data_IF_440098561083
#
_entry.id   IF_440098561083
#
_cell.length_a   1.000
_cell.length_b   1.000
_cell.length_c   1.000
_cell.angle_alpha   90.00
_cell.angle_beta   90.00
_cell.angle_gamma   90.00
#
_symmetry.space_group_name_H-M   'P 1'
#
loop_
_entity.id
_entity.type
_entity.pdbx_description
1 polymer ?
#
# COMPACT_ATOMS: atom_id res chain seq x y z
N UNK A 1 -8.19 -6.85 -20.48
CA UNK A 1 -8.15 -5.43 -20.35
C UNK A 1 -8.21 -4.74 -19.71
N UNK A 2 -7.94 -4.45 -18.79
CA UNK A 2 -7.54 -3.34 -17.72
C UNK A 2 -8.08 -1.90 -18.53
N UNK A 3 -9.43 -1.53 -17.90
CA UNK A 3 -9.22 -0.35 -18.34
C UNK A 3 -8.72 0.96 -17.83
N UNK A 4 -8.17 1.79 -18.62
CA UNK A 4 -6.63 2.37 -18.32
C UNK A 4 -7.82 4.12 -17.52
N UNK A 5 -7.72 3.30 -16.17
CA UNK A 5 -8.20 4.35 -15.22
C UNK A 5 -6.78 5.94 -15.21
N UNK A 6 -7.11 7.30 -14.64
CA UNK A 6 -6.52 8.21 -14.07
C UNK A 6 -7.20 8.35 -12.93
N UNK A 7 -6.29 8.44 -11.96
CA UNK A 7 -6.59 8.80 -10.23
C UNK A 7 -6.59 10.50 -10.53
N UNK A 8 -7.89 10.79 -9.68
CA UNK A 8 -7.42 12.35 -9.36
C UNK A 8 -6.32 12.84 -8.80
N UNK A 9 -6.22 14.16 -9.17
CA UNK A 9 -4.75 14.50 -8.85
C UNK A 9 -4.19 14.65 -6.81
N UNK A 10 -3.27 14.68 -6.38
CA UNK A 10 -2.58 14.20 -5.53
C UNK A 10 -3.65 16.01 -4.56
N UNK A 11 -4.36 15.53 -3.41
CA UNK A 11 -4.59 16.81 -2.44
C UNK A 11 -6.41 17.27 -3.19
N UNK A 12 -6.86 16.46 -4.08
CA UNK A 12 -8.36 17.11 -4.71
C UNK A 12 -9.35 17.36 -3.73
N UNK A 13 -10.44 18.21 -4.31
CA UNK A 13 -11.57 18.59 -3.77
C UNK A 13 -12.07 17.04 -4.05
N UNK A 14 -13.12 17.15 -2.88
CA UNK A 14 -15.10 16.06 -3.17
C UNK A 14 -15.57 17.19 -2.54
N UNK A 15 -16.56 17.10 -3.22
CA UNK A 15 -17.61 18.01 -3.12
C UNK A 15 -19.05 17.60 -2.19
N UNK A 16 -18.85 16.35 -2.46
CA UNK A 16 -19.83 15.41 -1.34
C UNK A 16 -19.25 13.98 -0.60
N UNK A 17 -19.55 13.48 0.28
CA UNK A 17 -19.25 12.15 1.35
C UNK A 17 -18.37 11.47 0.07
N UNK A 18 -17.02 10.78 0.87
CA UNK A 18 -16.55 10.07 -0.28
C UNK A 18 -17.04 8.63 -0.26
N UNK A 19 -17.93 7.95 0.78
CA UNK A 19 -18.59 7.14 0.70
C UNK A 19 -19.82 7.41 -0.30
N UNK A 20 -20.81 8.59 -0.66
CA UNK A 20 -20.91 8.82 -1.79
C UNK A 20 -20.84 8.87 -3.11
N UNK A 21 -19.63 9.50 -3.27
CA UNK A 21 -18.27 9.73 -4.43
C UNK A 21 -18.03 8.11 -5.12
N UNK A 22 -17.39 7.40 -4.31
CA UNK A 22 -16.53 6.23 -4.05
C UNK A 22 -17.78 5.18 -4.19
N UNK A 23 -18.14 3.91 -5.02
CA UNK A 23 -18.54 2.98 -5.13
C UNK A 23 -18.60 1.56 -3.90
N UNK A 24 -17.02 1.48 -3.69
CA UNK A 24 -16.17 0.39 -3.31
C UNK A 24 -15.17 0.96 -2.36
N UNK A 25 -15.24 0.83 -1.32
CA UNK A 25 -13.59 0.80 -0.53
C UNK A 25 -12.98 -0.41 -0.62
N UNK A 26 -11.80 0.20 -1.16
CA UNK A 26 -10.44 -1.36 -0.84
C UNK A 26 -9.74 -0.60 0.56
N UNK A 27 -9.92 -1.53 1.69
CA UNK A 27 -9.46 -1.21 2.62
C UNK A 27 -8.14 -1.85 2.73
N UNK A 28 -6.92 -1.44 3.27
CA UNK A 28 -5.87 -2.32 4.09
C UNK A 28 -6.58 -2.58 5.07
N UNK A 29 -5.72 -3.36 5.70
CA UNK A 29 -6.41 -3.95 6.82
C UNK A 29 -5.31 -3.39 8.15
N UNK A 30 -3.99 -3.94 8.39
CA UNK A 30 -3.06 -3.33 9.60
C UNK A 30 -2.69 -2.09 9.51
N UNK A 31 -3.02 -1.45 10.55
CA UNK A 31 -2.83 0.27 10.71
C UNK A 31 -4.21 0.90 10.42
N UNK A 32 -5.25 0.49 9.36
CA UNK A 32 -6.41 1.29 9.12
C UNK A 32 -7.25 0.66 9.50
N UNK A 33 -7.72 -0.79 9.36
CA UNK A 33 -8.85 -1.69 9.79
C UNK A 33 -8.58 -2.09 11.54
N UNK A 34 -7.39 -2.45 12.10
CA UNK A 34 -6.87 -3.06 13.27
C UNK A 34 -5.23 -2.97 13.68
N UNK A 35 -5.44 -3.33 15.01
CA UNK A 35 -3.75 -3.07 14.93
C UNK A 35 -3.13 -3.79 16.03
N UNK A 36 -2.59 -5.22 15.54
CA UNK A 36 -2.42 -6.09 15.86
C UNK A 36 -3.69 -7.25 16.07
N UNK A 37 -4.38 -7.63 17.54
CA UNK A 37 -5.31 -8.01 17.83
C UNK A 37 -7.14 -6.76 17.83
N UNK A 38 -6.86 -6.02 18.06
CA UNK A 38 -7.50 -4.90 18.22
C UNK A 38 -8.16 -4.29 17.63
N UNK A 39 -9.26 -3.58 17.17
CA UNK A 39 -9.81 -2.51 15.94
C UNK A 39 -8.96 -1.24 16.18
N UNK A 40 -9.18 -0.56 15.16
CA UNK A 40 -8.54 0.46 14.98
C UNK A 40 -9.64 1.48 15.47
N UNK A 41 -9.31 2.24 16.90
CA UNK A 41 -10.66 3.56 17.17
C UNK A 41 -11.39 4.06 16.29
N UNK A 42 -13.11 3.74 16.27
CA UNK A 42 -13.78 3.70 15.98
C UNK A 42 -13.86 3.43 14.07
N UNK A 43 -13.38 2.57 13.80
CA UNK A 43 -13.08 2.01 12.29
C UNK A 43 -14.22 1.32 12.07
N UNK A 44 -14.55 0.35 12.89
CA UNK A 44 -15.61 -0.63 12.40
C UNK A 44 -17.05 0.57 12.78
N UNK A 45 -17.42 1.64 13.68
CA UNK A 45 -18.47 2.38 13.33
C UNK A 45 -18.46 3.63 11.55
N UNK A 46 -17.39 3.83 11.11
CA UNK A 46 -16.99 4.39 10.67
C UNK A 46 -17.40 3.84 8.77
N UNK A 47 -17.13 2.00 9.16
CA UNK A 47 -16.98 1.23 7.60
C UNK A 47 -18.68 1.35 7.98
N UNK A 48 -19.24 0.57 8.85
CA UNK A 48 -21.02 0.63 9.01
C UNK A 48 -21.74 1.64 8.70
N UNK A 49 -21.36 3.19 8.69
CA UNK A 49 -21.64 4.02 8.27
C UNK A 49 -21.46 4.06 6.34
N UNK A 50 -20.18 3.80 6.24
CA UNK A 50 -20.22 4.14 4.90
C UNK A 50 -20.94 3.30 4.09
N UNK A 51 -21.05 1.75 4.53
CA UNK A 51 -21.82 0.88 3.74
C UNK A 51 -23.24 1.08 3.99
N UNK A 52 -23.86 1.40 5.10
CA UNK A 52 -24.99 2.23 4.75
C UNK A 52 -25.68 2.91 3.98
N UNK A 53 -24.59 4.03 3.37
CA UNK A 53 -24.90 4.96 2.41
C UNK A 53 -24.46 4.32 0.87
N UNK A 54 -24.41 3.29 0.91
CA UNK A 54 -24.27 2.28 -0.32
C UNK A 54 -22.97 2.09 -0.80
N UNK A 55 -21.89 2.60 0.02
CA UNK A 55 -20.13 2.14 -0.24
C UNK A 55 -20.18 0.58 -0.07
N UNK A 56 -19.61 -0.39 -0.94
CA UNK A 56 -19.23 -1.48 -0.77
C UNK A 56 -18.03 -1.23 -0.21
N UNK A 57 -18.16 -2.44 0.69
CA UNK A 57 -16.34 -2.83 1.55
C UNK A 57 -14.97 -4.02 1.13
N UNK A 58 -14.39 -3.59 0.66
CA UNK A 58 -13.85 -4.46 0.51
C UNK A 58 -11.78 -4.49 1.28
N UNK A 59 -11.34 -5.78 1.72
CA UNK A 59 -10.64 -6.14 2.31
C UNK A 59 -9.29 -6.55 1.52
N UNK A 60 -8.12 -5.77 1.77
CA UNK A 60 -7.23 -5.97 0.82
C UNK A 60 -5.75 -6.12 1.56
N UNK A 61 -5.58 -7.07 1.72
CA UNK A 61 -3.82 -7.27 2.54
C UNK A 61 -2.54 -7.78 1.75
N UNK A 62 -1.92 -7.40 2.27
CA UNK A 62 -0.59 -8.51 1.41
C UNK A 62 -0.19 -9.65 2.45
N UNK A 63 -0.68 -9.82 3.57
CA UNK A 63 -0.83 -10.84 4.39
C UNK A 63 -0.90 -12.47 3.67
N UNK A 64 -0.24 -13.20 3.01
CA UNK A 64 -0.63 -14.26 2.26
C UNK A 64 -0.58 -15.55 3.16
N UNK A 65 -0.23 -15.43 4.59
CA UNK A 65 -0.26 -16.55 5.87
C UNK A 65 -1.45 -17.45 5.92
N UNK A 66 -2.59 -15.95 5.90
CA UNK A 66 -4.47 -16.84 6.47
C UNK A 66 -5.13 -16.78 4.97
N UNK A 67 -5.78 -18.15 5.20
CA UNK A 67 -6.87 -18.05 4.42
C UNK A 67 -8.13 -16.56 4.25
N UNK A 68 -8.80 -16.41 2.77
CA UNK A 68 -9.38 -15.10 3.09
C UNK A 68 -10.79 -15.22 3.91
N UNK A 69 -11.34 -16.58 4.16
CA UNK A 69 -12.24 -17.02 5.47
C UNK A 69 -11.80 -16.50 6.75
N UNK A 70 -10.70 -16.99 7.36
CA UNK A 70 -10.23 -16.91 8.15
C UNK A 70 -9.91 -15.22 8.60
N UNK A 71 -9.16 -14.30 8.06
CA UNK A 71 -9.62 -12.61 7.92
C UNK A 71 -10.74 -12.25 7.86
N UNK A 72 -11.93 -12.87 7.50
CA UNK A 72 -13.09 -12.39 7.45
C UNK A 72 -14.09 -12.75 8.78
N UNK A 73 -13.61 -13.83 9.74
CA UNK A 73 -14.02 -14.61 10.51
C UNK A 73 -13.57 -13.50 11.42
N UNK A 74 -11.94 -12.57 11.58
CA UNK A 74 -11.76 -11.69 11.98
C UNK A 74 -12.51 -10.40 12.51
N UNK A 75 -12.34 -9.98 11.27
CA UNK A 75 -13.00 -8.67 10.42
C UNK A 75 -14.53 -8.89 11.13
N UNK A 76 -15.00 -10.02 11.28
CA UNK A 76 -16.63 -10.03 11.79
C UNK A 76 -16.78 -10.04 13.84
N UNK A 77 -15.56 -10.20 13.80
CA UNK A 77 -15.66 -9.73 15.61
C UNK A 77 -15.73 -8.74 16.42
N UNK A 78 -15.14 -8.10 14.95
CA UNK A 78 -14.96 -6.76 14.91
C UNK A 78 -16.52 -5.93 15.09
N UNK A 79 -17.55 -6.45 14.98
CA UNK A 79 -19.21 -6.17 14.65
C UNK A 79 -19.01 -5.78 12.74
N UNK A 80 -18.11 -6.40 11.78
CA UNK A 80 -19.03 -5.83 10.68
C UNK A 80 -19.60 -6.81 10.03
N UNK A 81 -19.98 -7.04 8.88
CA UNK A 81 -20.99 -7.55 8.33
C UNK A 81 -19.81 -7.64 6.80
N UNK A 82 -19.19 -9.01 7.11
CA UNK A 82 -17.65 -9.74 6.27
C UNK A 82 -18.16 -10.86 5.84
N UNK A 83 -17.65 -11.18 4.45
CA UNK A 83 -17.61 -12.54 3.95
C UNK A 83 -16.13 -12.58 3.61
N UNK A 84 -16.45 -14.17 2.89
CA UNK A 84 -14.87 -14.33 2.46
C UNK A 84 -14.38 -13.30 1.05
N UNK A 85 -15.80 -13.48 0.45
CA UNK A 85 -15.54 -12.69 -0.57
C UNK A 85 -15.26 -11.54 -0.97
N UNK A 86 -15.72 -10.43 0.27
CA UNK A 86 -14.92 -9.66 0.78
C UNK A 86 -14.01 -9.20 1.08
N UNK A 87 -12.93 -10.28 0.88
CA UNK A 87 -11.36 -10.39 1.49
C UNK A 87 -10.90 -10.86 0.23
N UNK A 88 -9.52 -9.89 -0.37
CA UNK A 88 -9.03 -10.53 -1.41
C UNK A 88 -6.96 -10.02 -0.78
N UNK A 89 -6.49 -11.13 -1.17
CA UNK A 89 -5.26 -11.54 -0.42
C UNK A 89 -4.01 -11.35 -1.44
N UNK A 90 -3.00 -10.82 -1.22
CA UNK A 90 -2.01 -11.54 -2.11
C UNK A 90 -1.84 -12.82 -2.70
N UNK A 91 -1.87 -13.66 -1.46
CA UNK A 91 -2.08 -15.20 -2.40
C UNK A 91 -3.20 -15.04 -3.15
N UNK A 92 -4.11 -14.58 -3.44
CA UNK A 92 -5.55 -14.97 -4.38
C UNK A 92 -4.77 -14.11 -5.45
N UNK A 93 -4.03 -13.38 -5.45
CA UNK A 93 -3.99 -12.24 -6.40
C UNK A 93 -2.60 -13.23 -7.12
N UNK A 94 -1.35 -13.53 -6.47
CA UNK A 94 -0.54 -13.96 -6.79
C UNK A 94 -1.19 -15.57 -7.36
N UNK A 95 -2.09 -16.61 -7.07
CA UNK A 95 -2.65 -17.87 -7.39
C UNK A 95 -3.36 -17.38 -8.98
N UNK A 96 -3.82 -16.14 -9.42
CA UNK A 96 -4.98 -15.61 -10.18
C UNK A 96 -3.69 -15.06 -11.52
N UNK A 97 -2.70 -14.58 -11.25
CA UNK A 97 -1.79 -14.28 -11.86
C UNK A 97 -0.78 -15.79 -12.43
N UNK A 98 -0.95 -16.70 -11.76
CA UNK A 98 -0.01 -17.99 -12.05
C UNK A 98 -0.92 -18.68 -13.39
N UNK A 99 -2.66 -18.82 -12.75
CA UNK A 99 -3.31 -18.97 -13.20
C UNK A 99 -4.12 -18.57 -14.61
N UNK A 100 -3.23 -17.27 -15.11
CA UNK A 100 -3.48 -16.68 -16.29
C UNK A 100 -2.42 -17.13 -17.48
N UNK A 101 -1.16 -17.52 -16.89
CA UNK A 101 -0.07 -18.67 -17.71
C UNK A 101 -0.21 -19.82 -17.79
N UNK A 102 -0.49 -20.59 -16.43
CA UNK A 102 -0.49 -21.62 -16.46
C UNK A 102 -1.91 -22.45 -16.80
N UNK A 103 -2.15 -24.07 -17.62
CA UNK A 103 -2.83 -24.50 -17.09
C UNK A 103 -3.62 -25.11 -15.86
N UNK A 104 -4.79 -25.31 -15.96
CA UNK A 104 -5.50 -26.09 -14.44
C UNK A 104 -4.89 -27.31 -14.42
N UNK A 105 -4.53 -27.61 -12.82
CA UNK A 105 -4.07 -28.30 -12.38
C UNK A 105 -2.59 -28.75 -12.70
N UNK A 106 -1.76 -27.42 -13.24
CA UNK A 106 -0.30 -27.09 -12.99
C UNK A 106 0.17 -27.51 -11.70
N UNK A 107 1.45 -27.85 -11.30
CA UNK A 107 2.44 -28.20 -9.96
C UNK A 107 2.63 -26.80 -9.72
N UNK A 108 2.42 -26.41 -8.51
CA UNK A 108 2.76 -24.85 -8.07
C UNK A 108 3.79 -24.96 -6.75
N UNK A 109 4.98 -24.65 -6.59
CA UNK A 109 5.59 -25.25 -5.43
C UNK A 109 5.15 -23.61 -3.85
N UNK A 110 4.79 -24.44 -3.30
CA UNK A 110 4.93 -23.49 -2.02
C UNK A 110 5.42 -23.08 -1.20
N UNK A 111 6.37 -21.90 -1.24
CA UNK A 111 7.30 -21.54 -0.25
C UNK A 111 6.41 -20.48 0.90
N UNK A 112 5.32 -21.38 1.70
CA UNK A 112 4.57 -20.35 2.73
C UNK A 112 3.52 -21.07 3.59
N UNK A 113 2.24 -20.99 3.98
CA UNK A 113 1.41 -21.62 5.02
C UNK A 113 0.40 -21.95 3.65
N UNK A 114 -0.88 -21.80 4.71
CA UNK A 114 -2.02 -22.31 4.32
C UNK A 114 -2.72 -21.54 3.05
N UNK A 115 -2.46 -19.99 3.47
CA UNK A 115 -3.30 -19.30 2.48
C UNK A 115 -2.40 -19.12 0.79
N UNK A 116 -1.72 -19.74 1.07
CA UNK A 116 -1.10 -20.18 -0.35
C UNK A 116 -1.87 -21.07 -0.92
N UNK A 117 -2.00 -22.84 -0.50
CA UNK A 117 -2.06 -23.50 -1.16
C UNK A 117 -4.05 -23.87 -1.27
N UNK A 118 -4.89 -22.99 -0.49
CA UNK A 118 -6.08 -22.68 -0.54
C UNK A 118 -6.05 -21.64 -1.83
N UNK A 119 -5.69 -20.67 -1.89
CA UNK A 119 -5.56 -19.63 -3.20
C UNK A 119 -5.33 -20.35 -3.98
N UNK A 120 -4.28 -20.91 -4.59
CA UNK A 120 -3.88 -22.32 -5.41
C UNK A 120 -5.13 -22.69 -5.93
N UNK A 121 -5.66 -23.64 -4.78
CA UNK A 121 -6.70 -24.52 -5.24
C UNK A 121 -8.01 -23.72 -5.76
N UNK A 122 -8.51 -22.73 -5.43
CA UNK A 122 -9.58 -21.63 -5.51
C UNK A 122 -9.16 -21.28 -7.13
N UNK A 123 -8.20 -21.01 -7.52
CA UNK A 123 -7.62 -21.29 -9.09
C UNK A 123 -7.09 -22.34 -10.05
N UNK A 124 -7.44 -23.31 -9.18
CA UNK A 124 -7.71 -24.81 -10.08
C UNK A 124 -6.16 -25.33 -10.17
N UNK A 125 -5.27 -24.44 -9.36
CA UNK A 125 -3.95 -24.64 -9.92
C UNK A 125 -3.60 -26.26 -8.49
N UNK A 126 -2.52 -26.75 -9.04
CA UNK A 126 -2.03 -28.14 -7.81
C UNK A 126 -0.99 -27.39 -7.12
N UNK A 127 -1.06 -27.13 -5.29
CA UNK A 127 -0.10 -26.96 -4.67
C UNK A 127 0.68 -27.94 -4.29
N UNK A 128 2.32 -27.75 -4.48
CA UNK A 128 3.31 -29.09 -4.07
C UNK A 128 4.37 -28.58 -3.01
N UNK A 129 5.05 -29.44 -2.60
CA UNK A 129 5.81 -28.61 -1.69
C UNK A 129 7.76 -29.48 -1.84
N UNK A 130 8.10 -30.18 -3.35
CA UNK A 130 8.96 -30.48 -3.13
C UNK A 130 9.06 -30.16 -4.69
N UNK A 131 10.72 -29.76 -4.87
CA UNK A 131 11.32 -29.67 -6.64
C UNK A 131 10.99 -30.74 -6.94
N UNK A 132 11.00 -31.96 -6.79
CA UNK A 132 10.89 -33.49 -7.18
C UNK A 132 9.42 -33.28 -7.84
N UNK A 133 8.62 -32.48 -7.78
CA UNK A 133 7.68 -32.74 -8.14
C UNK A 133 6.91 -32.00 -9.85
N UNK A 134 8.40 -31.48 -9.83
CA UNK A 134 8.87 -30.56 -11.76
C UNK A 134 7.72 -29.63 -11.82
N UNK A 135 7.65 -28.39 -10.43
CA UNK A 135 6.83 -27.23 -10.59
C UNK A 135 6.73 -26.54 -11.67
N UNK A 136 6.00 -25.75 -12.30
CA UNK A 136 5.99 -24.93 -13.69
C UNK A 136 6.52 -23.36 -12.57
N UNK A 137 6.30 -23.36 -11.40
CA UNK A 137 6.14 -22.04 -10.43
C UNK A 137 6.48 -22.49 -9.25
N UNK A 138 7.25 -21.34 -8.70
CA UNK A 138 6.90 -21.20 -6.77
C UNK A 138 6.57 -20.15 -6.76
N UNK A 139 5.56 -19.99 -5.60
CA UNK A 139 4.89 -19.11 -5.12
C UNK A 139 5.46 -18.70 -3.23
N UNK A 140 5.95 -17.37 -3.35
CA UNK A 140 6.28 -17.60 -2.10
C UNK A 140 5.36 -16.46 -1.26
N UNK A 141 5.54 -16.42 -0.34
CA UNK A 141 4.47 -15.76 0.86
C UNK A 141 4.91 -16.26 2.62
N UNK A 142 5.30 -15.09 3.20
CA UNK A 142 5.18 -15.17 4.62
C UNK A 142 4.23 -16.37 5.66
N UNK A 143 5.29 -17.34 6.54
CA UNK A 143 4.63 -17.68 7.02
C UNK A 143 5.84 -18.01 8.21
N UNK A 144 5.22 -18.14 9.64
CA UNK A 144 6.36 -18.32 10.72
C UNK A 144 7.27 -19.73 10.38
N UNK A 145 6.36 -20.61 9.64
CA UNK A 145 7.02 -22.10 9.37
C UNK A 145 7.81 -22.41 8.43
N UNK A 146 7.69 -21.24 7.56
CA UNK A 146 9.00 -20.99 6.81
C UNK A 146 10.44 -21.79 7.04
N UNK A 147 11.27 -22.74 6.88
CA UNK A 147 11.97 -23.22 7.14
C UNK A 147 13.40 -23.47 6.22
N UNK A 148 14.20 -23.56 6.41
CA UNK A 148 15.46 -23.89 5.28
C UNK A 148 14.64 -24.76 4.29
N UNK A 149 14.08 -26.31 4.35
CA UNK A 149 14.51 -27.17 3.34
C UNK A 149 12.96 -26.36 2.28
N UNK A 150 11.79 -25.61 2.94
CA UNK A 150 11.11 -24.89 1.90
C UNK A 150 11.79 -24.03 1.39
N UNK A 151 12.83 -23.06 1.55
CA UNK A 151 13.76 -21.87 0.59
C UNK A 151 14.35 -22.99 -0.27
N UNK A 152 14.88 -23.81 0.21
CA UNK A 152 16.36 -24.75 -0.69
C UNK A 152 15.31 -25.17 -1.89
N UNK A 153 14.42 -25.82 -1.34
CA UNK A 153 12.98 -26.54 -2.82
C UNK A 153 12.61 -25.44 -3.57
N UNK A 154 12.73 -24.29 -3.37
CA UNK A 154 11.98 -23.14 -3.94
C UNK A 154 13.25 -22.55 -4.86
N UNK A 155 14.07 -22.56 -4.27
CA UNK A 155 15.68 -22.02 -5.06
C UNK A 155 16.00 -23.48 -6.21
N UNK A 156 15.87 -24.60 -5.78
CA UNK A 156 15.81 -25.94 -6.93
C UNK A 156 15.16 -25.46 -8.26
N UNK A 157 13.28 -25.74 -7.66
CA UNK A 157 12.74 -25.63 -9.01
C UNK A 157 13.14 -24.23 -9.43
N UNK A 158 13.44 -22.74 -8.79
CA UNK A 158 13.40 -21.78 -10.01
C UNK A 158 14.83 -21.97 -10.89
N UNK A 159 15.82 -23.05 -10.10
CA UNK A 159 17.29 -23.15 -11.30
C UNK A 159 16.49 -24.07 -12.39
N UNK A 160 15.64 -24.52 -12.02
CA UNK A 160 15.32 -25.57 -13.47
C UNK A 160 14.32 -25.67 -13.91
N UNK A 161 13.82 -23.67 -13.92
CA UNK A 161 13.46 -22.82 -14.69
C UNK A 161 12.04 -22.35 -14.36
N UNK A 162 11.31 -22.90 -13.19
CA UNK A 162 10.07 -23.00 -12.42
C UNK A 162 10.10 -20.57 -12.39
N UNK A 163 8.88 -20.43 -12.45
CA UNK A 163 8.78 -19.09 -12.99
C UNK A 163 8.64 -18.64 -11.10
N UNK A 164 8.91 -17.75 -10.68
CA UNK A 164 8.78 -17.20 -9.31
C UNK A 164 7.44 -16.23 -9.14
N UNK A 165 7.11 -16.17 -8.44
CA UNK A 165 6.11 -15.51 -7.95
C UNK A 165 6.41 -14.98 -6.36
N UNK A 166 6.29 -13.74 -6.00
CA UNK A 166 5.93 -13.66 -4.38
C UNK A 166 5.04 -12.84 -3.70
N UNK A 167 4.63 -13.00 -2.61
CA UNK A 167 3.29 -12.29 -2.67
C UNK A 167 3.18 -11.02 -1.88
N UNK A 168 4.70 -10.38 -1.38
CA UNK A 168 5.10 -9.05 -1.36
C UNK A 168 6.46 -9.23 -1.14
N UNK A 169 6.81 -7.61 -0.80
CA UNK A 169 8.61 -7.70 -0.57
C UNK A 169 8.78 -6.88 1.15
N UNK A 170 7.42 -7.28 2.24
CA UNK A 170 7.69 -6.38 2.97
C UNK A 170 8.91 -7.25 3.47
N UNK A 171 10.00 -6.26 4.36
CA UNK A 171 11.24 -6.83 4.96
C UNK A 171 10.84 -7.37 6.18
N UNK A 172 9.50 -6.71 6.73
CA UNK A 172 9.78 -6.86 8.68
C UNK A 172 8.66 -6.74 8.60
N UNK A 173 7.70 -7.40 9.80
CA UNK A 173 6.66 -7.73 9.98
C UNK A 173 6.63 -7.29 11.42
N UNK A 174 5.67 -6.58 11.84
CA UNK A 174 5.56 -6.19 13.30
C UNK A 174 5.08 -7.64 14.50
N UNK A 175 5.54 -8.01 15.21
CA UNK A 175 5.21 -8.86 16.49
C UNK A 175 5.07 -8.56 17.74
N UNK A 176 4.31 -8.90 18.40
CA UNK A 176 4.67 -8.71 20.08
C UNK A 176 5.66 -8.60 20.67
N UNK A 177 6.97 -9.38 20.27
CA UNK A 177 8.00 -9.61 20.72
C UNK A 177 9.25 -8.11 19.78
N UNK A 178 8.01 -7.40 18.95
CA UNK A 178 9.16 -6.25 18.13
C UNK A 178 9.05 -6.63 16.67
N UNK A 179 10.00 -5.84 16.12
CA UNK A 179 10.41 -6.15 14.39
C UNK A 179 10.69 -7.92 14.10
N UNK A 180 9.95 -8.64 13.26
CA UNK A 180 10.45 -9.83 12.91
C UNK A 180 10.85 -9.66 11.34
N UNK A 181 11.50 -10.47 11.00
CA UNK A 181 11.96 -10.84 9.33
C UNK A 181 10.50 -11.21 8.93
N UNK A 182 10.18 -10.22 7.71
CA UNK A 182 9.00 -10.61 6.59
C UNK A 182 9.15 -11.31 5.50
N UNK A 183 8.59 -11.37 4.49
CA UNK A 183 8.27 -11.84 3.34
C UNK A 183 9.70 -11.57 2.58
N UNK A 184 9.70 -10.41 2.81
CA UNK A 184 10.60 -9.64 1.52
C UNK A 184 12.52 -10.44 1.80
N UNK A 185 12.48 -10.40 3.64
CA UNK A 185 13.68 -11.41 4.32
C UNK A 185 13.97 -12.46 3.31
N UNK A 186 13.04 -13.24 3.63
CA UNK A 186 12.99 -14.76 2.92
C UNK A 186 12.84 -14.57 1.71
N UNK A 187 12.29 -13.78 0.35
CA UNK A 187 12.59 -13.45 -0.67
C UNK A 187 14.23 -13.50 -1.10
N UNK A 188 14.72 -12.52 -0.14
CA UNK A 188 16.12 -12.18 -0.34
C UNK A 188 16.91 -13.71 0.03
N UNK A 189 16.79 -14.55 0.75
CA UNK A 189 17.27 -15.47 0.93
C UNK A 189 17.27 -16.61 -0.39
N UNK A 190 16.24 -16.75 -0.81
CA UNK A 190 16.18 -17.73 -2.63
C UNK A 190 16.76 -16.62 -3.55
N UNK A 191 17.13 -15.29 -3.80
CA UNK A 191 17.63 -14.29 -4.15
C UNK A 191 19.12 -14.64 -4.63
N UNK A 192 19.83 -15.34 -2.74
CA UNK A 192 21.56 -15.48 -2.78
C UNK A 192 21.59 -16.77 -3.85
N UNK A 193 20.35 -17.40 -4.25
CA UNK A 193 20.85 -18.84 -4.62
C UNK A 193 20.20 -18.58 -6.17
N UNK A 194 19.74 -17.72 -6.45
CA UNK A 194 19.38 -18.08 -7.98
C UNK A 194 19.61 -16.53 -8.70
N UNK A 195 19.21 -16.48 -9.84
CA UNK A 195 19.57 -15.65 -11.09
C UNK A 195 18.71 -14.10 -11.30
N UNK A 196 17.39 -14.83 -11.28
CA UNK A 196 15.76 -14.12 -11.43
C UNK A 196 15.48 -13.51 -9.77
N UNK A 197 14.43 -12.37 -10.47
CA UNK A 197 13.52 -11.31 -9.31
C UNK A 197 12.11 -12.32 -9.25
N UNK A 198 11.69 -12.47 -8.23
CA UNK A 198 10.37 -12.67 -7.96
C UNK A 198 9.27 -11.92 -9.10
N UNK A 199 8.28 -12.38 -9.63
CA UNK A 199 6.93 -11.76 -10.05
C UNK A 199 6.29 -11.06 -8.72
N UNK A 200 6.22 -9.49 -8.12
CA UNK A 200 5.53 -9.75 -6.90
C UNK A 200 3.92 -9.38 -7.24
N UNK A 201 2.88 -9.73 -6.62
CA UNK A 201 1.63 -9.97 -6.44
C UNK A 201 0.88 -8.82 -5.69
N UNK A 202 1.31 -8.90 -4.82
CA UNK A 202 0.86 -7.66 -3.73
C UNK A 202 1.41 -6.15 -3.85
N UNK A 203 0.74 -5.07 -3.38
CA UNK A 203 0.99 -3.92 -3.63
C UNK A 203 2.45 -3.62 -3.19
N UNK A 204 3.04 -2.64 -3.46
CA UNK A 204 2.58 -1.62 -4.28
C UNK A 204 2.35 -1.99 -6.04
N UNK A 205 2.49 -3.65 -6.48
CA UNK A 205 2.25 -4.15 -7.48
C UNK A 205 0.76 -4.10 -8.18
N UNK A 206 0.54 -3.61 -9.47
CA UNK A 206 -0.70 -3.51 -9.87
C UNK A 206 -2.16 -5.06 -9.44
N UNK A 207 -1.28 -6.28 -9.44
CA UNK A 207 -2.08 -7.46 -9.61
C UNK A 207 -3.27 -7.41 -8.33
N UNK A 208 -2.93 -7.15 -7.47
CA UNK A 208 -3.80 -7.27 -6.25
C UNK A 208 -4.62 -6.21 -5.86
N UNK A 209 -4.70 -4.53 -6.89
CA UNK A 209 -5.54 -4.13 -6.37
C UNK A 209 -6.41 -4.26 -7.63
N UNK A 210 -6.07 -4.68 -8.79
CA UNK A 210 -6.52 -5.15 -10.09
C UNK A 210 -7.43 -6.29 -9.72
N UNK A 211 -7.10 -7.11 -9.10
CA UNK A 211 -7.62 -8.65 -9.15
C UNK A 211 -8.93 -7.94 -8.41
N UNK A 212 -8.93 -6.91 -6.98
CA UNK A 212 -9.89 -6.92 -6.05
C UNK A 212 -10.92 -6.04 -7.23
N UNK A 213 -10.58 -5.18 -7.71
CA UNK A 213 -11.37 -4.02 -8.27
C UNK A 213 -11.99 -4.94 -9.40
N UNK A 214 -11.74 -6.14 -9.86
CA UNK A 214 -12.63 -7.10 -10.42
C UNK A 214 -13.69 -8.18 -9.87
N UNK A 215 -12.83 -8.26 -8.54
CA UNK A 215 -13.92 -9.05 -7.73
C UNK A 215 -15.02 -8.63 -7.07
N UNK A 216 -14.55 -6.99 -7.34
CA UNK A 216 -16.02 -6.24 -5.82
C UNK A 216 -16.56 -5.61 -7.21
N UNK A 217 -16.47 -5.83 -8.98
CA UNK A 217 -16.98 -5.20 -9.72
C UNK A 217 -16.90 -3.91 -9.95
N UNK A 218 -16.01 -3.25 -9.17
CA UNK A 218 -15.57 -1.74 -8.76
C UNK A 218 -15.33 -0.86 -10.18
N UNK A 219 -16.65 0.00 -10.19
CA UNK A 219 -16.80 1.27 -11.06
C UNK A 219 -15.52 2.58 -10.34
N UNK A 220 -15.90 3.25 -9.37
CA UNK A 220 -15.17 4.23 -8.93
C UNK A 220 -14.90 3.79 -7.64
N UNK A 221 -13.72 2.72 -7.77
CA UNK A 221 -13.20 2.69 -6.49
C UNK A 221 -11.94 3.53 -5.15
N UNK A 222 -11.97 3.33 -4.58
CA UNK A 222 -11.10 4.27 -3.57
C UNK A 222 -10.06 3.73 -2.49
N UNK A 223 -9.22 3.39 -3.03
CA UNK A 223 -7.89 2.55 -1.70
C UNK A 223 -7.52 3.60 -0.81
N UNK A 224 -7.75 2.89 0.52
CA UNK A 224 -7.99 3.50 1.92
C UNK A 224 -6.23 2.69 2.37
N UNK A 225 -5.67 3.58 3.17
CA UNK A 225 -4.16 2.99 3.12
C UNK A 225 -3.74 3.79 4.28
N UNK A 226 -2.58 3.24 4.97
CA UNK A 226 -1.89 4.24 5.74
C UNK A 226 -0.18 4.18 5.07
N UNK A 227 0.01 3.38 4.12
CA UNK A 227 1.64 3.02 4.07
C UNK A 227 1.62 4.38 2.29
N UNK A 228 2.56 4.63 2.44
CA UNK A 228 2.88 5.21 1.19
C UNK A 228 3.52 4.60 0.07
N UNK A 229 4.35 3.62 0.51
CA UNK A 229 5.39 2.72 -0.52
C UNK A 229 4.40 1.50 -0.88
N UNK A 230 2.81 1.53 -0.68
CA UNK A 230 2.10 0.14 -0.97
C UNK A 230 0.72 0.50 -1.16
N UNK A 231 0.23 1.05 -0.11
CA UNK A 231 -1.23 1.51 -0.78
C UNK A 231 -1.56 2.67 -1.41
N UNK A 232 -1.14 3.85 -1.40
CA UNK A 232 -0.73 4.66 -2.30
C UNK A 232 -0.32 4.69 -3.76
N UNK A 233 1.38 4.41 -3.54
CA UNK A 233 1.69 3.97 -4.95
C UNK A 233 0.59 2.42 -5.74
N UNK A 234 0.35 1.67 -5.26
CA UNK A 234 -0.29 0.85 -5.52
C UNK A 234 -1.81 1.42 -6.43
N UNK A 235 -2.35 2.46 -5.67
CA UNK A 235 -3.54 2.46 -5.99
C UNK A 235 -3.52 4.19 -7.65
N UNK A 236 -2.26 5.03 -7.12
CA UNK A 236 -1.52 5.78 -8.42
C UNK A 236 -1.17 4.81 -9.22
N UNK A 237 -0.70 3.52 -9.24
CA UNK A 237 0.23 2.57 -10.46
C UNK A 237 -1.26 2.32 -10.66
N UNK A 238 -2.73 1.69 -10.60
CA UNK A 238 -3.52 1.59 -10.86
C UNK A 238 -4.56 2.44 -11.92
N UNK A 239 -4.38 4.02 -11.34
CA UNK A 239 -5.19 5.01 -11.54
C UNK A 239 -6.24 4.90 -10.95
N UNK A 240 -6.41 4.47 -9.29
CA UNK A 240 -7.44 5.01 -8.87
C UNK A 240 -7.10 6.00 -7.54
N UNK A 241 -8.06 6.34 -6.76
CA UNK A 241 -8.50 7.67 -5.79
C UNK A 241 -7.58 7.02 -4.53
N UNK A 242 -7.00 7.51 -3.50
CA UNK A 242 -6.74 6.94 -2.74
C UNK A 242 -6.69 7.84 -1.38
N UNK A 243 -7.52 7.28 -0.36
CA UNK A 243 -7.02 8.08 1.04
C UNK A 243 -5.97 7.29 1.65
N UNK A 244 -5.42 8.83 2.18
CA UNK A 244 -4.10 8.12 3.30
C UNK A 244 -4.65 8.53 4.90
N UNK A 245 -4.39 7.47 5.50
CA UNK A 245 -5.36 7.89 6.92
C UNK A 245 -4.35 7.32 7.98
N UNK A 246 -4.28 8.11 9.19
CA UNK A 246 -2.87 8.98 10.08
C UNK A 246 -3.13 7.73 11.50
N UNK A 247 -3.38 6.38 10.88
CA UNK A 247 -3.38 5.16 11.95
C UNK A 247 -2.68 4.45 12.32
N UNK A 248 -1.87 4.35 11.22
CA UNK A 248 -0.68 3.18 10.83
C UNK A 248 0.99 3.88 10.81
N UNK A 249 1.41 3.61 9.78
CA UNK A 249 2.72 3.07 9.83
C UNK A 249 3.53 4.75 9.31
N UNK A 250 2.87 5.38 8.38
CA UNK A 250 3.74 6.62 7.87
C UNK A 250 2.94 7.88 8.76
N UNK A 251 3.62 8.81 8.46
CA UNK A 251 3.36 10.42 9.15
C UNK A 251 3.61 11.31 8.53
N UNK A 252 2.96 12.49 9.05
CA UNK A 252 2.81 14.07 7.87
C UNK A 252 4.40 14.08 7.29
N UNK A 253 5.23 14.00 8.16
CA UNK A 253 6.90 13.84 7.52
C UNK A 253 7.27 13.17 6.30
N UNK A 254 6.49 11.63 6.37
CA UNK A 254 6.64 10.82 5.28
C UNK A 254 5.99 11.30 3.96
N UNK A 255 4.56 11.74 4.34
CA UNK A 255 3.58 12.48 3.21
C UNK A 255 4.30 13.60 2.59
N UNK A 256 5.19 14.61 3.65
CA UNK A 256 6.05 16.13 2.69
C UNK A 256 7.57 15.69 1.93
N UNK A 257 7.75 14.51 2.33
CA UNK A 257 8.39 13.70 1.45
C UNK A 257 8.96 12.80 0.38
N UNK A 258 7.16 12.35 0.59
CA UNK A 258 6.60 11.44 -0.86
C UNK A 258 7.05 11.68 -1.97
N UNK A 259 7.56 10.64 -2.83
CA UNK A 259 7.82 11.21 -4.27
C UNK A 259 6.28 11.16 -4.93
N UNK A 260 6.27 11.57 -6.36
CA UNK A 260 5.00 11.80 -6.76
C UNK A 260 4.12 10.53 -7.25
N UNK A 261 4.75 10.14 -7.22
CA UNK A 261 4.12 8.11 -7.26
C UNK A 261 3.52 7.89 -6.07
N UNK A 262 3.54 8.34 -4.52
CA UNK A 262 3.15 7.84 -3.42
C UNK A 262 2.41 8.85 -2.85
N UNK A 263 2.32 10.18 -3.83
CA UNK A 263 1.20 11.29 -2.99
C UNK A 263 -0.47 10.63 -3.33
N UNK A 264 -0.98 11.13 -2.15
CA UNK A 264 -2.24 10.51 -2.34
C UNK A 264 -3.55 11.21 -2.69
N UNK A 265 -4.67 11.20 -2.60
CA UNK A 265 -5.77 11.73 -3.35
C UNK A 265 -6.11 13.02 -2.21
N UNK A 266 -6.34 12.15 -1.13
CA UNK A 266 -6.85 12.57 -0.07
C UNK A 266 -5.86 12.20 1.17
N UNK A 267 -6.64 13.05 1.86
CA UNK A 267 -5.71 12.81 3.60
C UNK A 267 -6.62 13.02 4.79
N UNK A 268 -7.12 11.95 5.67
CA UNK A 268 -7.25 12.73 6.74
C UNK A 268 -6.85 11.46 8.25
N UNK A 269 -7.15 11.80 9.52
CA UNK A 269 -6.74 11.16 10.67
C UNK A 269 -7.35 9.88 10.46
N UNK A 270 -7.98 9.56 9.98
CA UNK A 270 -9.20 8.10 10.02
C UNK A 270 -10.06 7.76 9.01
N UNK A 271 -11.00 6.64 9.59
CA UNK A 271 -12.02 6.58 8.28
C UNK A 271 -13.06 7.55 8.76
N UNK A 272 -13.28 8.51 10.04
CA UNK A 272 -14.61 9.24 9.85
C UNK A 272 -14.61 10.07 8.31
N UNK A 273 -13.55 10.29 7.69
CA UNK A 273 -13.48 10.94 6.67
C UNK A 273 -14.54 10.14 5.03
N UNK A 274 -14.69 9.03 5.37
CA UNK A 274 -15.77 8.65 4.62
C UNK A 274 -17.34 9.33 4.41
N UNK A 275 -17.41 10.09 5.54
CA UNK A 275 -18.94 10.44 5.50
C UNK A 275 -18.62 11.90 5.03
N UNK A 276 -17.60 12.52 5.13
CA UNK A 276 -17.30 14.19 5.07
C UNK A 276 -16.82 14.37 3.03
N UNK A 277 -16.86 15.49 3.28
CA UNK A 277 -16.72 16.14 2.23
C UNK A 277 -14.57 16.29 2.59
N UNK A 278 -13.95 16.60 0.94
CA UNK A 278 -12.85 16.83 1.07
C UNK A 278 -12.15 18.33 0.75
N UNK A 279 -11.33 19.12 1.38
CA UNK A 279 -11.37 20.54 0.98
C UNK A 279 -10.48 20.35 -0.07
N UNK A 280 -9.97 21.17 -1.41
CA UNK A 280 -8.82 21.12 -2.01
C UNK A 280 -8.03 22.32 -1.67
N UNK A 281 -6.81 22.46 -2.42
CA UNK A 281 -5.88 23.49 -1.93
C UNK A 281 -6.14 24.58 -3.33
N UNK A 282 -5.91 25.43 -2.80
CA UNK A 282 -6.19 26.81 -3.93
C UNK A 282 -4.45 27.36 -3.92
N UNK A 283 -3.97 27.72 -4.94
CA UNK A 283 -2.62 28.23 -5.12
C UNK A 283 -2.90 29.80 -5.95
N UNK A 284 -2.34 30.40 -4.88
CA UNK A 284 -2.65 32.33 -4.62
C UNK A 284 -0.86 32.48 -4.67
N UNK A 285 -0.53 33.55 -6.06
CA UNK A 285 0.72 34.34 -5.34
C UNK A 285 1.61 33.54 -4.66
N UNK A 286 1.77 31.91 -4.86
CA UNK A 286 2.52 31.22 -4.11
C UNK A 286 2.32 30.74 -2.91
N UNK A 287 1.32 31.11 -2.41
CA UNK A 287 0.59 31.03 -1.10
C UNK A 287 -0.32 29.73 -1.35
N UNK A 288 -0.68 28.56 -0.65
CA UNK A 288 -0.94 27.30 -0.46
C UNK A 288 -2.36 27.32 0.35
N UNK A 289 -3.57 27.57 -0.31
CA UNK A 289 -4.57 27.85 0.24
C UNK A 289 -5.16 26.76 1.18
N UNK A 290 -5.90 26.16 2.00
CA UNK A 290 -6.66 25.48 2.10
C UNK A 290 -7.65 25.48 3.67
N UNK A 291 -8.84 25.84 3.04
CA UNK A 291 -10.20 26.40 4.15
C UNK A 291 -9.20 27.63 4.85
N UNK A 292 -9.56 27.16 6.16
CA UNK A 292 -8.97 28.45 7.37
C UNK A 292 -7.26 28.78 6.99
N UNK A 293 -6.66 27.94 6.56
CA UNK A 293 -4.85 27.77 6.86
C UNK A 293 -4.49 28.28 5.44
N UNK A 294 -3.21 29.07 5.60
CA UNK A 294 -2.46 29.05 4.57
C UNK A 294 -1.10 29.06 4.75
N UNK A 295 -0.21 28.18 4.09
CA UNK A 295 0.87 27.76 3.86
C UNK A 295 1.94 28.54 2.57
N UNK A 296 3.33 28.69 2.80
CA UNK A 296 4.17 29.21 1.89
C UNK A 296 5.32 28.46 2.37
N UNK A 297 6.16 28.38 1.62
CA UNK A 297 8.13 27.63 1.67
C UNK A 297 8.68 29.29 1.57
N UNK A 298 9.09 29.58 3.44
CA UNK A 298 10.35 30.52 3.17
C UNK A 298 11.43 29.99 3.46
N UNK A 299 12.92 30.44 2.85
CA UNK A 299 13.65 29.97 3.07
C UNK A 299 13.57 28.74 3.36
N UNK A 300 13.50 27.43 2.90
CA UNK A 300 13.29 26.07 3.28
C UNK A 300 12.51 25.65 4.09
N UNK A 301 11.99 26.27 4.94
CA UNK A 301 11.11 26.03 5.89
C UNK A 301 9.53 26.81 5.56
N UNK A 302 8.36 25.62 5.69
CA UNK A 302 7.02 26.05 5.88
C UNK A 302 6.36 27.24 7.11
N UNK A 303 5.99 28.45 6.15
CA UNK A 303 5.34 29.17 7.46
C UNK A 303 3.92 29.07 7.06
N UNK A 304 3.05 28.48 8.01
CA UNK A 304 1.83 28.70 7.81
C UNK A 304 1.03 29.81 8.80
N UNK A 305 0.44 29.85 8.66
CA UNK A 305 -0.99 31.14 9.29
C UNK A 305 -2.36 30.71 9.19
N UNK A 306 -3.27 31.03 10.04
CA UNK A 306 -4.59 30.89 10.05
C UNK A 306 -5.33 29.65 11.15
N UNK A 307 -5.96 29.15 11.53
CA UNK A 307 -7.13 28.49 12.36
C UNK A 307 -8.00 27.53 11.37
N UNK A 308 -8.34 26.33 11.90
CA UNK A 308 -9.39 25.49 11.52
C UNK A 308 -8.68 23.93 11.75
N UNK A 309 -9.85 22.81 10.97
CA UNK A 309 -8.96 21.72 11.05
C UNK A 309 -7.42 21.30 10.75
N UNK A 310 -7.18 20.64 12.08
CA UNK A 310 -5.67 20.36 11.34
C UNK A 310 -5.32 19.55 10.20
N UNK A 311 -6.05 19.05 9.33
CA UNK A 311 -5.74 18.46 7.98
C UNK A 311 -5.85 19.06 7.36
N UNK A 312 -6.79 19.97 6.60
CA UNK A 312 -6.38 21.23 6.22
C UNK A 312 -5.45 22.23 6.14
N UNK A 313 -4.52 22.06 6.84
CA UNK A 313 -3.50 23.19 7.38
C UNK A 313 -2.62 21.64 7.19
N UNK A 314 -2.62 20.69 6.92
CA UNK A 314 -1.94 19.60 6.37
C UNK A 314 -2.15 19.56 5.21
N UNK A 315 -2.91 19.56 4.18
CA UNK A 315 -3.33 19.98 3.39
C UNK A 315 -2.44 20.95 2.01
N UNK A 316 -2.24 22.05 2.82
CA UNK A 316 -2.06 23.25 2.54
C UNK A 316 -0.04 22.71 2.19
N UNK A 317 0.46 22.72 3.30
CA UNK A 317 1.62 22.68 3.80
C UNK A 317 2.26 21.64 2.92
N UNK A 318 1.77 20.35 2.52
CA UNK A 318 1.98 19.49 2.27
C UNK A 318 1.76 19.73 0.43
N UNK A 319 0.98 20.79 -0.09
CA UNK A 319 1.10 21.14 -1.53
C UNK A 319 2.30 21.97 -1.49
N UNK A 320 2.49 23.16 -0.34
CA UNK A 320 3.76 23.99 -0.32
C UNK A 320 4.82 23.45 -1.35
N UNK A 321 5.44 22.29 0.00
CA UNK A 321 6.20 21.59 -0.04
C UNK A 321 6.49 21.04 -1.21
N UNK A 322 5.45 20.12 -1.50
CA UNK A 322 5.44 19.51 -3.36
C UNK A 322 5.44 20.52 -4.28
N UNK A 323 4.74 21.39 -3.99
CA UNK A 323 5.56 22.67 -5.51
C UNK A 323 7.05 23.17 -5.29
N UNK A 324 7.28 23.35 -4.11
CA UNK A 324 8.57 23.69 -4.15
C UNK A 324 10.11 22.64 -4.64
N UNK A 325 9.40 21.24 -4.32
CA UNK A 325 10.45 20.36 -4.36
C UNK A 325 10.33 19.82 -5.65
N UNK A 326 8.98 20.18 -6.78
CA UNK A 326 8.67 19.74 -8.23
C UNK A 326 9.17 20.91 -8.70
N UNK A 327 9.28 22.53 -8.31
CA UNK A 327 10.02 23.44 -9.35
C UNK A 327 11.31 22.68 -9.72
N UNK A 328 11.24 23.46 -11.02
CA UNK A 328 12.36 23.28 -12.25
C UNK A 328 13.74 23.91 -11.11
N UNK A 329 15.13 22.93 -10.71
CA UNK A 329 16.29 23.52 -9.91
C UNK A 329 16.62 24.11 -11.02
N UNK A 330 16.83 25.78 -10.79
CA UNK A 330 17.73 26.85 -11.81
C UNK A 330 19.07 26.05 -11.66
N UNK A 331 19.48 25.98 -12.86
CA UNK A 331 21.39 25.78 -12.98
C UNK A 331 22.12 25.85 -12.46
N UNK A 332 22.22 25.61 -11.09
CA UNK A 332 23.72 26.35 -10.68
C UNK A 332 24.69 25.32 -11.03
N UNK A 333 25.34 25.95 -11.79
CA UNK A 333 26.79 25.97 -12.40
C UNK A 333 28.13 25.36 -11.57
N UNK A 334 27.81 24.06 -11.47
CA UNK A 334 28.99 23.31 -11.29
C UNK A 334 28.85 21.77 -11.49
N UNK A 335 29.58 21.27 -12.78
CA UNK A 335 29.85 20.16 -13.16
C UNK A 335 30.31 19.51 -11.83
N UNK A 336 29.76 18.25 -11.59
CA UNK A 336 30.66 16.80 -10.84
C UNK A 336 31.05 15.75 -11.66
N UNK A 337 32.34 15.18 -11.72
CA UNK A 337 32.19 14.18 -12.57
C UNK A 337 31.36 12.95 -11.97
N UNK A 338 30.97 11.92 -13.08
CA UNK A 338 30.64 10.62 -12.80
C UNK A 338 31.94 9.72 -12.57
N UNK A 339 31.91 8.82 -11.38
CA UNK A 339 32.37 7.55 -11.35
C UNK A 339 31.30 6.68 -11.34
N UNK A 340 31.59 5.53 -11.71
CA UNK A 340 31.02 3.90 -12.10
C UNK A 340 30.58 3.48 -10.69
N UNK A 341 29.48 2.97 -11.09
CA UNK A 341 28.78 2.25 -9.74
C UNK A 341 28.97 0.48 -9.84
N UNK A 342 29.81 -0.22 -8.95
CA UNK A 342 29.30 -1.89 -8.69
C UNK A 342 28.02 -1.56 -7.42
N UNK A 343 27.46 -3.07 -8.14
CA UNK A 343 25.70 -3.19 -7.36
C UNK A 343 26.17 -4.11 -6.12
N UNK A 344 25.82 -3.32 -4.95
CA UNK A 344 25.41 -3.55 -3.66
C UNK A 344 24.22 -2.91 -3.04
N UNK A 345 23.50 -3.67 -1.93
CA UNK A 345 22.37 -3.76 -1.55
C UNK A 345 21.87 -2.21 -1.63
N UNK A 346 20.33 -2.40 -1.69
CA UNK A 346 19.83 -0.56 -1.10
C UNK A 346 20.14 -0.33 0.10
N UNK A 347 20.71 0.97 0.48
CA UNK A 347 21.05 1.48 1.55
C UNK A 347 19.90 1.72 2.31
N UNK A 348 19.29 1.79 3.54
CA UNK A 348 18.47 2.77 3.94
C UNK A 348 18.29 4.55 3.45
N UNK A 349 17.33 5.35 2.99
CA UNK A 349 16.79 6.36 2.56
C UNK A 349 17.80 7.41 3.71
N UNK A 350 18.92 7.66 2.92
CA UNK A 350 19.98 8.48 3.79
C UNK A 350 19.09 9.85 3.67
N UNK A 351 19.08 10.35 5.02
CA UNK A 351 18.39 12.03 4.98
C UNK A 351 18.74 12.77 4.03
N UNK A 352 18.15 13.14 2.61
CA UNK A 352 18.33 13.65 1.50
C UNK A 352 18.63 15.09 2.06
N UNK A 353 20.24 15.80 1.72
CA UNK A 353 20.24 17.44 2.13
C UNK A 353 19.31 18.04 1.19
N UNK A 354 18.50 19.00 1.80
CA UNK A 354 17.86 19.30 1.28
C UNK A 354 15.79 19.41 1.59
N UNK A 355 15.98 18.63 2.41
CA UNK A 355 14.33 19.04 2.81
C UNK A 355 13.78 20.12 3.51
N UNK A 356 12.57 20.52 2.94
CA UNK A 356 11.53 22.19 3.57
C UNK A 356 11.61 21.37 4.89
N UNK A 357 12.25 22.37 6.21
CA UNK A 357 11.47 22.31 7.22
C UNK A 357 9.80 22.26 7.55
N UNK A 358 9.22 21.48 8.56
CA UNK A 358 8.09 21.52 8.70
C UNK A 358 7.08 21.26 10.12
N UNK A 359 8.58 21.25 10.94
CA UNK A 359 7.82 20.38 12.31
C UNK A 359 7.08 21.97 12.70
N UNK A 360 7.49 23.13 12.83
CA UNK A 360 7.02 24.47 13.40
C UNK A 360 6.14 24.53 12.72
N UNK A 361 5.82 24.17 11.53
CA UNK A 361 4.13 24.31 10.89
C UNK A 361 3.29 22.99 11.18
N UNK A 362 3.61 21.97 11.48
CA UNK A 362 3.06 20.39 11.91
C UNK A 362 2.48 21.24 13.65
N UNK A 363 3.69 21.71 14.25
CA UNK A 363 3.01 22.62 15.86
C UNK A 363 1.86 23.28 15.57
N UNK A 364 1.74 24.43 14.87
CA UNK A 364 1.08 25.13 14.37
C UNK A 364 -0.28 24.56 14.04
N UNK A 365 -0.61 23.67 13.04
CA UNK A 365 -1.69 23.27 12.78
C UNK A 365 -2.06 21.95 14.20
N UNK A 366 -1.67 21.29 14.69
CA UNK A 366 -2.11 20.68 16.37
C UNK A 366 -1.71 19.50 15.40
N UNK A 367 -0.48 19.03 14.40
CA UNK A 367 -0.04 17.52 14.43
C UNK A 367 1.47 17.09 14.62
N UNK A 368 1.70 17.51 15.91
CA UNK A 368 3.44 17.34 16.81
C UNK A 368 3.93 15.73 16.51
N UNK A 369 2.98 15.00 16.11
CA UNK A 369 2.80 13.57 16.18
C UNK A 369 3.50 12.93 15.02
#
# INVERSE_FOLDING_TARGET
MSKERTAPAPLSACDEPLAGRYDVALLDLDGVVYVGPDPVPDAPENLRKAAKEGMRLGYITNNASRPAQVVAEHLASFGLDVIADDVVTSAQAAAKLIATEFPKGSPVLVVGGEGLTTALEEYGLNPVRSSDAHPVAVVQGFHPDVNWVMLADGAHAINEGAKWYATNLDLTIPTAAGMAPGNGTLVQAIRAAVEVDPIVAGKPERPLLETSIERLNAERPLMIGDRLDSDIEGANAVGIASLWVATGVHDAHDLARAPKNQRPTYIAAGLGALAEKQPGVTVEGGRHICEGWTAEVVNNAVSVKGEGEPYDGLRAILSAVWAAVDAPVKPTGKTAKSATRSRRPLPKPAHTPGSIAIDAALHRIGLDQ
#
